data_IF_183562992761
#
_entry.id   IF_183562992761
#
_cell.length_a   1.000
_cell.length_b   1.000
_cell.length_c   1.000
_cell.angle_alpha   90.00
_cell.angle_beta   90.00
_cell.angle_gamma   90.00
#
_symmetry.space_group_name_H-M   'P 1'
#
loop_
_entity.id
_entity.type
_entity.pdbx_description
1 polymer ?
#
# COMPACT_ATOMS: atom_id res chain seq x y z
N UNK A 1 48.99 -26.98 20.76
CA UNK A 1 48.79 -25.55 21.89
C UNK A 1 48.46 -26.37 22.45
N UNK A 2 48.64 -25.87 23.79
CA UNK A 2 48.55 -26.09 24.89
C UNK A 2 46.89 -25.93 25.45
N UNK A 3 46.10 -26.61 26.15
CA UNK A 3 44.62 -25.35 26.46
C UNK A 3 44.96 -24.96 27.88
N UNK A 4 44.67 -23.68 28.13
CA UNK A 4 44.42 -22.91 28.94
C UNK A 4 43.84 -23.40 30.32
N UNK A 5 43.92 -23.36 31.26
CA UNK A 5 42.92 -23.65 32.48
C UNK A 5 42.06 -22.41 32.38
N UNK A 6 40.69 -22.21 32.65
CA UNK A 6 39.84 -21.90 32.78
C UNK A 6 39.74 -21.45 34.41
N UNK A 7 40.33 -20.60 34.97
CA UNK A 7 40.07 -19.75 36.16
C UNK A 7 39.46 -18.65 36.55
N UNK A 8 38.07 -18.78 36.11
CA UNK A 8 36.93 -17.76 36.12
C UNK A 8 36.35 -18.41 37.68
N UNK A 9 37.05 -18.90 39.01
CA UNK A 9 36.17 -19.25 40.14
C UNK A 9 35.73 -18.07 40.41
N UNK A 10 34.26 -17.80 40.14
CA UNK A 10 33.20 -16.83 40.77
C UNK A 10 33.38 -17.00 42.49
N UNK A 11 34.10 -15.71 42.95
CA UNK A 11 34.59 -16.08 44.23
C UNK A 11 33.11 -16.00 45.11
N UNK A 12 33.39 -17.31 46.15
CA UNK A 12 31.93 -18.04 46.88
C UNK A 12 32.32 -16.91 48.07
N UNK A 13 32.08 -15.42 48.34
CA UNK A 13 31.78 -14.46 49.14
C UNK A 13 31.63 -15.50 50.19
N UNK A 14 31.75 -16.15 50.79
CA UNK A 14 31.20 -16.51 52.18
C UNK A 14 30.66 -15.20 53.07
N UNK A 15 29.46 -14.97 52.96
CA UNK A 15 28.69 -13.85 53.40
C UNK A 15 28.01 -14.57 54.69
N UNK A 16 29.19 -14.28 55.30
CA UNK A 16 28.87 -14.22 57.33
C UNK A 16 27.94 -13.11 57.40
N UNK A 17 26.69 -13.36 57.45
CA UNK A 17 25.59 -11.94 57.93
C UNK A 17 26.26 -11.41 59.69
N UNK A 18 27.20 -10.75 59.38
CA UNK A 18 28.05 -9.93 60.38
C UNK A 18 27.24 -8.33 60.89
N UNK A 19 26.30 -8.22 59.64
CA UNK A 19 25.79 -6.62 59.49
C UNK A 19 24.38 -7.00 60.40
N UNK A 20 23.52 -8.50 61.04
CA UNK A 20 22.00 -8.14 61.78
C UNK A 20 22.02 -7.73 62.80
N UNK A 21 23.23 -8.66 63.72
CA UNK A 21 24.24 -8.49 64.81
C UNK A 21 24.38 -6.73 65.78
N UNK A 22 25.12 -6.07 64.57
CA UNK A 22 25.37 -4.39 64.65
C UNK A 22 24.32 -3.48 64.60
N UNK A 23 23.00 -4.13 63.42
CA UNK A 23 21.43 -3.35 63.42
C UNK A 23 21.21 -3.29 64.92
N UNK A 24 20.06 -4.56 65.36
CA UNK A 24 20.16 -4.55 66.90
C UNK A 24 20.74 -3.61 67.66
N UNK A 25 21.99 -3.45 67.80
CA UNK A 25 22.41 -2.38 69.17
C UNK A 25 22.38 -1.08 68.55
N UNK A 26 22.11 -0.72 66.89
CA UNK A 26 22.02 0.51 66.99
C UNK A 26 20.73 1.48 67.43
N UNK A 27 19.64 0.23 67.80
CA UNK A 27 18.48 0.99 67.93
C UNK A 27 18.04 1.44 69.67
N UNK A 28 19.00 0.93 70.85
CA UNK A 28 18.91 1.03 71.71
C UNK A 28 19.80 2.42 72.19
N UNK A 29 18.64 3.12 72.86
CA UNK A 29 19.07 4.23 73.37
C UNK A 29 19.22 3.85 74.88
N UNK A 30 20.63 4.46 75.49
CA UNK A 30 20.97 4.52 76.94
C UNK A 30 19.93 5.19 77.66
N UNK A 31 19.99 4.22 78.96
CA UNK A 31 18.63 5.07 80.06
C UNK A 31 19.42 6.34 80.18
N UNK A 32 20.58 6.57 80.61
CA UNK A 32 21.01 7.61 81.25
C UNK A 32 21.03 8.75 80.35
N UNK A 33 21.11 8.56 79.20
CA UNK A 33 20.58 10.07 77.92
C UNK A 33 19.34 10.11 77.86
N UNK A 34 18.36 9.55 78.27
CA UNK A 34 17.00 9.74 78.10
C UNK A 34 16.40 10.46 79.11
N UNK A 35 17.17 9.97 80.79
CA UNK A 35 17.03 10.78 81.98
C UNK A 35 17.44 12.09 81.53
N UNK A 36 18.94 12.66 81.36
CA UNK A 36 19.53 13.87 80.70
C UNK A 36 18.84 14.16 79.92
N UNK A 37 18.05 14.00 79.05
CA UNK A 37 17.30 14.89 78.15
C UNK A 37 15.67 15.60 78.06
N UNK A 38 15.52 14.58 79.36
CA UNK A 38 14.49 14.71 80.00
C UNK A 38 14.63 15.91 81.19
N UNK A 39 15.63 15.61 81.97
CA UNK A 39 16.25 17.02 82.61
C UNK A 39 16.07 18.29 82.01
N UNK A 40 16.75 18.37 80.77
CA UNK A 40 17.55 19.14 80.34
C UNK A 40 15.89 19.91 79.91
N UNK A 41 15.37 19.19 79.16
CA UNK A 41 14.21 19.75 78.47
C UNK A 41 12.84 20.14 79.32
N UNK A 42 12.88 19.70 80.54
CA UNK A 42 12.15 19.70 81.91
C UNK A 42 12.61 21.49 82.08
N UNK A 43 14.19 21.36 82.25
CA UNK A 43 14.39 22.89 82.84
C UNK A 43 14.34 23.97 81.92
N UNK A 44 14.61 23.57 80.92
CA UNK A 44 14.16 24.52 79.83
C UNK A 44 12.74 25.03 79.77
N UNK A 45 12.04 23.79 79.27
CA UNK A 45 10.31 24.57 79.84
C UNK A 45 10.31 25.34 81.28
N UNK A 46 11.15 24.91 82.10
CA UNK A 46 10.51 25.95 83.28
C UNK A 46 11.08 27.06 83.31
N UNK A 47 12.50 27.34 82.63
CA UNK A 47 13.13 28.55 82.34
C UNK A 47 12.42 29.65 81.78
N UNK A 48 11.56 28.76 80.78
CA UNK A 48 10.62 29.62 79.42
C UNK A 48 9.46 30.33 80.61
N UNK A 49 9.18 29.46 81.27
CA UNK A 49 7.89 29.33 81.75
C UNK A 49 8.26 30.70 83.17
N UNK A 50 9.61 30.97 83.21
CA UNK A 50 9.51 31.32 84.07
C UNK A 50 9.70 33.12 83.77
N UNK A 51 10.67 33.60 82.23
CA UNK A 51 10.22 34.12 81.95
C UNK A 51 8.97 35.28 81.29
N UNK A 52 8.14 34.10 80.96
CA UNK A 52 6.79 34.32 80.41
C UNK A 52 6.05 34.92 81.76
N UNK A 53 5.91 34.01 83.03
CA UNK A 53 4.99 34.32 84.17
C UNK A 53 5.18 36.05 84.37
N UNK A 54 6.05 36.95 84.38
CA UNK A 54 5.70 38.16 84.88
C UNK A 54 4.76 38.94 83.82
N UNK A 55 4.89 38.49 82.83
CA UNK A 55 3.80 39.76 81.71
C UNK A 55 2.53 39.18 81.40
N UNK A 56 1.75 37.66 82.32
CA UNK A 56 0.37 37.52 82.19
C UNK A 56 -0.20 37.70 83.34
N UNK A 57 -1.69 37.96 82.99
CA UNK A 57 -2.54 38.18 84.21
C UNK A 57 -2.35 37.33 85.38
N UNK A 58 -2.78 37.20 86.52
CA UNK A 58 -2.65 36.59 87.75
C UNK A 58 -3.70 34.92 87.43
N UNK A 59 -4.77 35.20 86.92
CA UNK A 59 -5.68 33.75 86.33
C UNK A 59 -4.56 32.83 85.09
N UNK A 60 -4.37 33.49 83.95
CA UNK A 60 -3.47 33.10 83.18
C UNK A 60 -2.33 32.60 83.46
N UNK A 61 -1.45 32.74 84.55
CA UNK A 61 -0.20 32.36 85.62
C UNK A 61 -0.47 31.70 86.15
N UNK A 62 -1.66 31.02 87.26
CA UNK A 62 -2.21 30.01 87.51
C UNK A 62 -2.21 29.07 86.60
N UNK A 63 -2.96 28.65 85.74
CA UNK A 63 -3.37 27.93 84.83
C UNK A 63 -2.01 27.48 83.98
N UNK A 64 -1.22 28.23 83.14
CA UNK A 64 0.27 27.57 82.79
C UNK A 64 0.90 26.82 83.84
N UNK A 65 1.10 27.43 85.25
CA UNK A 65 1.95 26.59 86.14
C UNK A 65 1.37 25.15 86.17
N UNK A 66 -0.04 24.99 86.44
CA UNK A 66 -0.79 23.63 86.41
C UNK A 66 -0.55 22.84 85.18
N UNK A 67 -0.17 23.49 84.15
CA UNK A 67 -0.58 22.68 83.25
C UNK A 67 0.80 22.14 82.82
N UNK A 68 1.94 23.21 83.21
CA UNK A 68 3.36 22.64 83.21
C UNK A 68 3.69 21.37 84.39
N UNK A 69 3.29 21.87 85.49
CA UNK A 69 3.12 20.98 86.54
C UNK A 69 2.27 19.35 85.26
N UNK A 70 1.23 19.40 85.61
CA UNK A 70 0.81 18.27 84.76
C UNK A 70 1.48 17.25 83.91
N UNK A 71 2.12 18.51 83.00
CA UNK A 71 2.60 17.79 81.97
C UNK A 71 3.62 17.21 82.21
N UNK A 72 4.90 17.87 83.15
CA UNK A 72 6.00 17.40 83.76
C UNK A 72 5.44 16.15 83.89
N UNK A 73 4.66 15.71 85.19
CA UNK A 73 4.66 14.89 86.42
C UNK A 73 3.88 13.84 85.05
N UNK A 74 3.07 14.16 84.12
CA UNK A 74 2.88 13.15 83.01
C UNK A 74 4.24 12.06 82.52
N UNK A 75 5.05 12.95 81.90
CA UNK A 75 6.52 12.61 81.30
C UNK A 75 7.26 12.06 82.43
N UNK A 76 7.43 12.03 83.75
CA UNK A 76 8.37 12.12 84.90
C UNK A 76 7.44 9.99 85.63
N UNK A 77 6.09 10.32 85.22
CA UNK A 77 5.22 9.00 85.28
C UNK A 77 5.88 7.73 84.47
N UNK A 78 6.04 8.19 83.42
CA UNK A 78 6.41 7.47 82.03
C UNK A 78 8.07 6.84 82.28
N UNK A 79 8.96 8.14 82.98
CA UNK A 79 9.69 7.51 82.81
C UNK A 79 10.25 6.85 84.11
N UNK A 80 9.17 6.70 85.20
CA UNK A 80 9.38 6.23 85.84
C UNK A 80 8.99 4.76 85.77
N UNK A 81 8.18 4.54 84.73
CA UNK A 81 7.77 3.19 84.24
C UNK A 81 9.23 2.11 83.12
N UNK A 82 9.21 3.11 82.46
CA UNK A 82 11.05 3.05 81.60
C UNK A 82 12.07 2.22 82.87
N UNK A 83 11.83 3.17 83.91
CA UNK A 83 13.36 2.65 85.02
C UNK A 83 12.85 1.73 85.75
N UNK A 84 11.74 1.57 86.04
CA UNK A 84 11.17 0.40 86.44
C UNK A 84 11.25 -1.55 85.81
N UNK A 85 11.03 -0.89 84.65
CA UNK A 85 11.40 -1.73 83.46
C UNK A 85 12.57 -2.26 83.19
N UNK A 86 13.20 -1.08 83.74
CA UNK A 86 14.76 -1.24 83.12
C UNK A 86 15.45 -2.79 84.05
N UNK A 87 15.13 -2.50 85.30
CA UNK A 87 15.66 -3.82 86.22
C UNK A 87 15.67 -4.79 85.68
N UNK A 88 14.30 -5.15 84.46
CA UNK A 88 14.56 -6.71 83.73
C UNK A 88 15.03 -6.46 82.40
N UNK A 89 15.85 -5.81 81.84
CA UNK A 89 16.34 -5.07 80.76
C UNK A 89 17.44 -6.38 80.37
N UNK A 90 17.84 -6.74 81.17
CA UNK A 90 19.25 -7.81 81.58
C UNK A 90 18.39 -9.14 81.14
N UNK A 91 17.22 -9.64 81.26
CA UNK A 91 16.31 -10.37 80.63
C UNK A 91 16.19 -10.50 79.36
N UNK A 92 16.06 -9.49 79.19
CA UNK A 92 15.12 -8.81 77.99
C UNK A 92 16.41 -9.13 76.53
N UNK A 93 17.14 -8.26 76.79
CA UNK A 93 18.69 -8.52 76.35
C UNK A 93 19.23 -10.20 76.13
N UNK A 94 19.04 -10.69 76.80
CA UNK A 94 19.64 -11.91 77.07
C UNK A 94 18.30 -13.08 76.02
N UNK A 95 17.29 -12.97 76.08
CA UNK A 95 16.17 -13.34 75.01
C UNK A 95 16.20 -12.99 73.54
N UNK A 96 16.27 -12.02 73.51
CA UNK A 96 16.72 -11.19 71.96
C UNK A 96 17.97 -11.23 71.37
N UNK A 97 19.21 -11.73 72.26
CA UNK A 97 20.56 -12.46 71.68
C UNK A 97 20.09 -13.99 71.06
N UNK A 98 18.95 -14.72 71.90
CA UNK A 98 18.95 -16.12 71.71
C UNK A 98 17.76 -16.06 70.65
N UNK A 99 16.69 -15.55 70.65
CA UNK A 99 16.14 -15.00 69.37
C UNK A 99 16.99 -14.33 67.95
N UNK A 100 17.59 -13.93 68.12
CA UNK A 100 18.56 -13.40 67.04
C UNK A 100 19.58 -14.73 66.44
N UNK A 101 20.25 -15.62 67.71
CA UNK A 101 20.95 -17.03 66.81
C UNK A 101 20.02 -17.67 66.17
N UNK A 102 18.58 -18.03 67.19
CA UNK A 102 18.03 -18.87 66.19
C UNK A 102 17.18 -17.91 65.06
N UNK A 103 17.08 -17.20 64.83
CA UNK A 103 16.72 -16.34 63.32
C UNK A 103 18.22 -16.76 62.27
N UNK A 104 18.94 -16.27 62.75
CA UNK A 104 20.55 -16.88 62.23
C UNK A 104 20.47 -18.19 61.52
N UNK A 105 20.04 -19.14 62.33
CA UNK A 105 19.73 -20.70 62.21
C UNK A 105 19.02 -20.77 61.38
N UNK A 106 17.92 -20.55 61.17
CA UNK A 106 16.74 -19.92 60.77
C UNK A 106 16.99 -19.97 58.89
N UNK A 107 17.56 -19.16 59.02
CA UNK A 107 18.06 -18.29 57.81
C UNK A 107 19.25 -18.93 57.06
N UNK A 108 20.03 -19.56 58.12
CA UNK A 108 21.09 -20.75 57.24
C UNK A 108 20.79 -22.05 56.37
N UNK A 109 19.59 -22.17 56.80
CA UNK A 109 18.42 -23.80 56.51
C UNK A 109 18.41 -23.57 55.28
N UNK A 110 17.36 -22.20 55.08
CA UNK A 110 16.80 -22.21 53.76
C UNK A 110 17.94 -21.83 53.09
N UNK A 111 19.06 -20.70 53.00
CA UNK A 111 19.67 -20.60 52.14
C UNK A 111 20.95 -22.00 51.48
N UNK A 112 21.19 -22.55 52.86
CA UNK A 112 21.59 -24.42 52.36
C UNK A 112 20.42 -24.68 51.42
N UNK A 113 19.79 -24.85 51.34
CA UNK A 113 18.21 -25.49 51.05
C UNK A 113 18.28 -24.92 49.16
N UNK A 114 18.49 -23.36 49.33
CA UNK A 114 18.56 -22.75 47.97
C UNK A 114 19.62 -22.52 47.33
N UNK A 115 20.50 -23.01 47.69
CA UNK A 115 21.83 -23.08 47.19
C UNK A 115 22.15 -24.40 46.60
N UNK A 116 21.64 -25.52 47.33
CA UNK A 116 21.53 -26.91 46.82
C UNK A 116 20.21 -27.34 45.93
N UNK A 117 19.25 -26.56 45.92
CA UNK A 117 18.60 -26.57 44.61
C UNK A 117 19.04 -25.77 43.79
N UNK A 118 19.96 -24.75 43.48
CA UNK A 118 20.28 -24.12 42.27
C UNK A 118 21.52 -25.00 42.08
N UNK A 119 22.44 -25.58 42.48
CA UNK A 119 23.39 -26.84 42.21
C UNK A 119 22.55 -28.04 41.60
N UNK A 120 21.62 -28.28 41.70
CA UNK A 120 20.69 -29.59 41.32
C UNK A 120 19.76 -29.10 40.16
N UNK A 121 19.58 -28.16 39.65
CA UNK A 121 18.66 -27.74 39.17
C UNK A 121 19.08 -27.07 37.95
N UNK A 122 21.05 -26.56 37.77
CA UNK A 122 21.44 -25.42 37.05
C UNK A 122 21.95 -25.67 36.83
N UNK A 123 23.30 -25.89 37.92
CA UNK A 123 24.92 -26.29 38.04
C UNK A 123 24.55 -27.68 37.25
N UNK A 124 23.85 -28.78 37.87
CA UNK A 124 24.30 -30.03 37.49
C UNK A 124 23.46 -30.42 36.18
N UNK A 125 22.53 -29.72 35.68
CA UNK A 125 21.72 -29.99 34.19
C UNK A 125 22.74 -29.37 33.20
N UNK A 126 23.06 -27.96 33.65
CA UNK A 126 24.34 -27.99 32.30
C UNK A 126 25.71 -28.64 32.40
N UNK A 127 25.81 -29.17 33.44
CA UNK A 127 27.14 -30.33 33.40
C UNK A 127 27.00 -31.50 32.45
N UNK A 128 26.04 -31.99 32.40
CA UNK A 128 25.05 -33.17 31.75
C UNK A 128 25.06 -32.60 29.96
N UNK A 129 25.29 -33.48 29.32
CA UNK A 129 25.54 -33.29 27.73
C UNK A 129 23.93 -33.80 27.00
N UNK A 130 23.26 -32.71 26.22
CA UNK A 130 21.99 -32.95 26.17
C UNK A 130 21.89 -34.41 25.27
N UNK A 131 20.79 -35.06 25.21
CA UNK A 131 20.59 -35.95 24.05
C UNK A 131 20.76 -35.41 22.57
N UNK A 132 21.95 -35.98 22.04
CA UNK A 132 22.01 -35.94 20.01
C UNK A 132 20.52 -35.79 19.66
N UNK A 133 20.27 -35.18 18.64
CA UNK A 133 19.44 -36.06 17.42
C UNK A 133 19.89 -36.21 16.40
N UNK A 134 19.77 -37.45 16.61
CA UNK A 134 20.81 -38.08 15.48
C UNK A 134 20.31 -38.01 14.10
N UNK A 135 18.55 -38.34 14.42
CA UNK A 135 17.85 -38.43 12.64
C UNK A 135 17.94 -37.07 12.23
N UNK A 136 18.08 -35.92 13.21
CA UNK A 136 17.89 -34.68 12.20
C UNK A 136 19.75 -34.47 11.62
N UNK A 137 20.88 -35.13 12.48
CA UNK A 137 21.57 -35.01 12.16
C UNK A 137 22.46 -35.27 10.71
N UNK A 138 21.78 -36.65 10.58
CA UNK A 138 21.98 -37.40 8.91
C UNK A 138 21.35 -37.03 8.32
N UNK A 139 19.81 -35.94 8.48
CA UNK A 139 19.05 -35.81 7.65
C UNK A 139 20.02 -34.62 7.05
N UNK A 140 20.36 -33.35 7.61
CA UNK A 140 21.58 -32.37 7.30
C UNK A 140 22.76 -33.07 6.19
N UNK A 141 23.23 -34.13 6.99
CA UNK A 141 24.73 -34.53 6.63
C UNK A 141 24.47 -35.38 4.98
N UNK A 142 23.02 -35.60 4.49
CA UNK A 142 22.72 -36.18 3.40
C UNK A 142 22.02 -35.47 2.39
N UNK A 143 21.28 -34.53 3.10
CA UNK A 143 20.36 -33.62 1.97
C UNK A 143 20.71 -32.28 1.62
N UNK A 144 22.15 -31.86 3.22
CA UNK A 144 22.39 -30.82 3.19
C UNK A 144 21.34 -29.39 3.68
N UNK A 145 20.24 -30.11 4.40
CA UNK A 145 18.77 -29.32 4.85
C UNK A 145 18.15 -30.21 5.16
N UNK A 146 17.40 -28.99 6.50
CA UNK A 146 16.25 -29.72 7.34
C UNK A 146 14.47 -29.62 6.86
N UNK A 147 14.06 -31.07 6.80
CA UNK A 147 13.10 -31.09 5.80
C UNK A 147 11.56 -30.39 6.90
N UNK A 148 11.66 -30.56 7.78
CA UNK A 148 10.75 -30.03 9.26
C UNK A 148 11.17 -28.56 9.70
N UNK A 149 11.97 -27.62 8.92
CA UNK A 149 11.97 -26.54 8.90
C UNK A 149 10.35 -25.86 8.46
N UNK A 150 9.93 -25.05 9.20
CA UNK A 150 8.43 -24.53 8.75
C UNK A 150 8.64 -23.52 7.32
N UNK A 151 7.61 -23.72 6.60
CA UNK A 151 7.81 -22.83 5.32
C UNK A 151 7.19 -21.20 6.00
N UNK A 152 6.81 -21.08 6.71
CA UNK A 152 7.19 -19.36 6.80
C UNK A 152 8.81 -19.28 7.01
N UNK A 153 9.39 -19.63 7.49
CA UNK A 153 10.52 -19.13 8.31
C UNK A 153 11.21 -18.82 6.66
N UNK A 154 11.45 -20.21 5.62
CA UNK A 154 11.74 -19.91 4.33
C UNK A 154 11.31 -18.97 3.19
N UNK A 155 9.55 -18.58 3.40
CA UNK A 155 9.16 -17.56 2.40
C UNK A 155 9.62 -16.01 3.37
N UNK A 156 9.84 -15.97 4.52
CA UNK A 156 9.87 -14.83 5.48
C UNK A 156 11.59 -14.28 4.62
N UNK A 157 12.78 -15.04 4.96
CA UNK A 157 13.78 -14.60 4.73
C UNK A 157 14.49 -15.46 3.30
N UNK A 158 14.26 -16.35 2.84
CA UNK A 158 14.53 -16.32 1.91
C UNK A 158 14.29 -16.21 0.84
N UNK A 159 14.92 -15.43 -0.19
CA UNK A 159 14.38 -14.43 -1.36
C UNK A 159 13.42 -16.30 -2.35
N UNK A 160 12.34 -16.56 -3.33
CA UNK A 160 12.26 -17.37 -3.77
C UNK A 160 12.97 -17.36 -4.95
N UNK A 161 13.61 -19.09 -5.38
CA UNK A 161 14.39 -19.62 -6.76
C UNK A 161 14.04 -18.32 -7.69
N UNK A 162 15.39 -18.26 -8.51
CA UNK A 162 14.91 -17.24 -9.37
C UNK A 162 14.77 -18.39 -10.33
N UNK A 163 13.53 -17.91 -11.24
CA UNK A 163 12.55 -18.49 -12.34
C UNK A 163 13.61 -19.18 -13.55
N UNK A 164 14.23 -19.90 -13.28
CA UNK A 164 14.85 -20.67 -14.88
C UNK A 164 14.62 -20.02 -16.24
N UNK A 165 14.93 -20.13 -17.00
CA UNK A 165 14.83 -19.26 -18.43
C UNK A 165 14.36 -20.96 -18.84
N UNK A 166 14.35 -21.70 -18.53
CA UNK A 166 13.49 -22.88 -19.41
C UNK A 166 12.55 -23.00 -18.83
N UNK A 167 11.93 -22.68 -17.48
CA UNK A 167 10.66 -22.99 -16.69
C UNK A 167 9.86 -21.65 -17.36
N UNK A 168 10.83 -20.39 -17.64
CA UNK A 168 9.95 -19.34 -18.34
C UNK A 168 9.54 -19.67 -19.60
N UNK A 169 10.43 -20.41 -20.40
CA UNK A 169 9.77 -20.57 -22.13
C UNK A 169 9.11 -21.59 -21.64
N UNK A 170 8.74 -22.42 -20.96
CA UNK A 170 7.71 -23.75 -20.99
C UNK A 170 6.16 -23.43 -20.65
N UNK A 171 6.26 -21.72 -19.80
CA UNK A 171 5.28 -21.29 -19.19
C UNK A 171 4.69 -20.86 -20.18
N UNK A 172 5.66 -19.99 -21.22
CA UNK A 172 4.88 -18.43 -21.99
C UNK A 172 4.53 -19.93 -22.97
N UNK A 173 5.20 -20.71 -23.48
CA UNK A 173 4.49 -22.23 -24.06
C UNK A 173 3.06 -22.06 -24.12
N UNK A 174 2.94 -22.87 -22.66
CA UNK A 174 1.67 -23.14 -21.93
C UNK A 174 0.27 -22.10 -22.05
N UNK A 175 0.77 -20.79 -21.53
CA UNK A 175 0.33 -19.86 -22.01
C UNK A 175 -0.31 -19.73 -23.26
N UNK A 176 0.49 -19.50 -24.23
CA UNK A 176 -0.04 -19.59 -25.68
C UNK A 176 -0.78 -20.61 -26.17
N UNK A 177 -0.60 -21.71 -25.36
CA UNK A 177 -1.95 -23.01 -26.06
C UNK A 177 -3.00 -22.48 -25.08
N UNK A 178 -3.16 -22.14 -24.01
CA UNK A 178 -4.52 -21.54 -23.30
C UNK A 178 -5.10 -20.87 -23.81
N UNK A 179 -4.15 -19.13 -24.29
CA UNK A 179 -4.70 -18.47 -25.10
C UNK A 179 -5.22 -19.08 -26.61
N UNK A 180 -4.74 -19.72 -27.28
CA UNK A 180 -5.09 -20.54 -28.59
C UNK A 180 -6.58 -21.21 -27.95
N UNK A 181 -6.44 -22.03 -26.89
CA UNK A 181 -7.67 -22.74 -26.76
C UNK A 181 -8.60 -21.78 -26.60
N UNK A 182 -8.76 -20.45 -25.53
CA UNK A 182 -9.69 -19.90 -25.40
C UNK A 182 -10.64 -19.17 -26.72
N UNK A 183 -9.66 -18.78 -27.57
CA UNK A 183 -9.55 -18.06 -29.16
C UNK A 183 -10.57 -18.71 -30.06
N UNK A 184 -10.14 -20.31 -29.84
CA UNK A 184 -11.40 -21.10 -30.75
C UNK A 184 -12.37 -21.17 -29.79
N UNK A 185 -12.52 -21.76 -28.74
CA UNK A 185 -13.90 -21.89 -27.97
C UNK A 185 -14.59 -20.69 -27.94
N UNK A 186 -14.29 -19.39 -27.62
CA UNK A 186 -14.60 -17.90 -28.10
C UNK A 186 -15.34 -17.83 -29.03
N UNK A 187 -16.29 -17.11 -28.53
CA UNK A 187 -17.21 -16.32 -30.43
C UNK A 187 -15.84 -14.84 -30.68
N UNK A 188 -15.30 -15.26 -31.65
CA UNK A 188 -14.49 -14.22 -32.59
C UNK A 188 -15.24 -13.00 -33.33
N UNK A 189 -15.73 -11.67 -33.78
CA UNK A 189 -15.78 -10.95 -34.23
C UNK A 189 -15.01 -11.13 -35.47
N UNK A 190 -15.44 -11.04 -36.77
CA UNK A 190 -14.68 -11.51 -38.28
C UNK A 190 -13.87 -10.41 -38.20
N UNK A 191 -13.54 -9.42 -37.81
CA UNK A 191 -12.49 -7.67 -37.67
C UNK A 191 -11.48 -8.17 -36.93
N UNK A 192 -11.45 -9.39 -35.77
CA UNK A 192 -10.74 -9.55 -34.74
C UNK A 192 -9.82 -10.89 -35.21
N UNK A 193 -9.81 -11.34 -36.72
CA UNK A 193 -9.33 -12.59 -37.23
C UNK A 193 -8.35 -12.28 -37.51
N UNK A 194 -7.23 -11.38 -37.85
CA UNK A 194 -6.10 -11.55 -38.03
C UNK A 194 -4.78 -11.10 -36.64
N UNK A 195 -4.84 -12.18 -35.57
CA UNK A 195 -4.30 -11.85 -34.34
C UNK A 195 -2.86 -12.86 -34.85
N UNK A 196 -1.62 -12.49 -33.63
CA UNK A 196 -0.66 -13.26 -33.73
C UNK A 196 -0.30 -13.47 -32.45
N UNK A 197 0.10 -14.61 -31.59
CA UNK A 197 0.13 -15.04 -30.48
C UNK A 197 1.54 -15.32 -29.96
N UNK A 198 2.32 -14.83 -29.30
CA UNK A 198 3.82 -14.75 -29.33
C UNK A 198 3.87 -14.94 -27.79
N UNK A 199 4.65 -15.25 -27.19
CA UNK A 199 5.42 -14.76 -26.12
C UNK A 199 4.24 -15.19 -24.52
N UNK A 200 2.83 -15.84 -24.99
CA UNK A 200 2.37 -15.48 -23.85
C UNK A 200 1.15 -14.09 -24.05
N UNK A 201 0.88 -13.65 -24.76
CA UNK A 201 0.09 -12.43 -25.27
C UNK A 201 -0.25 -12.93 -26.31
N UNK A 202 -1.70 -12.40 -26.80
CA UNK A 202 -2.56 -12.05 -28.13
C UNK A 202 -2.23 -10.60 -28.33
N UNK A 203 -1.70 -10.93 -29.60
CA UNK A 203 -1.96 -9.29 -30.24
C UNK A 203 -3.29 -9.23 -31.83
N UNK A 204 -3.93 -8.30 -31.73
CA UNK A 204 -5.03 -7.80 -32.40
C UNK A 204 -4.67 -7.09 -32.78
N UNK A 205 -4.78 -7.04 -34.34
CA UNK A 205 -4.39 -6.15 -35.51
C UNK A 205 -5.44 -5.89 -36.50
N UNK A 206 -5.89 -4.45 -35.71
CA UNK A 206 -7.09 -3.99 -36.69
C UNK A 206 -6.67 -2.75 -37.71
N UNK A 207 -6.51 -3.28 -39.31
CA UNK A 207 -5.80 -2.47 -40.06
C UNK A 207 -6.55 -0.60 -40.00
N UNK A 208 -5.89 -0.03 -39.67
CA UNK A 208 -6.04 1.64 -39.69
C UNK A 208 -6.67 2.03 -38.58
N UNK A 209 -6.76 1.29 -37.55
CA UNK A 209 -7.35 1.63 -36.53
C UNK A 209 -5.85 1.44 -35.11
N UNK A 210 -6.33 0.22 -34.59
CA UNK A 210 -5.32 -0.41 -33.79
C UNK A 210 -4.61 -1.51 -33.40
N UNK A 211 -3.71 -1.82 -32.65
CA UNK A 211 -3.37 -2.92 -32.58
C UNK A 211 -3.25 -2.80 -30.31
N UNK A 212 -3.64 -3.91 -30.17
CA UNK A 212 -4.10 -4.50 -28.82
C UNK A 212 -3.24 -5.75 -28.22
N UNK A 213 -2.55 -5.77 -27.02
CA UNK A 213 -1.91 -7.08 -27.20
C UNK A 213 -2.59 -7.09 -25.41
N UNK A 214 -3.58 -8.41 -25.23
CA UNK A 214 -4.39 -9.06 -24.50
C UNK A 214 -3.54 -10.42 -24.00
N UNK A 215 -3.48 -10.95 -22.20
CA UNK A 215 -2.77 -11.97 -22.16
C UNK A 215 -4.35 -12.96 -20.98
N UNK A 216 -3.86 -13.80 -20.45
CA UNK A 216 -4.78 -14.60 -19.54
C UNK A 216 -3.63 -15.06 -18.12
N UNK A 217 -4.10 -14.63 -16.81
CA UNK A 217 -3.59 -14.81 -15.82
C UNK A 217 -4.04 -16.35 -15.32
N UNK A 218 -4.39 -17.25 -16.10
CA UNK A 218 -5.13 -18.45 -15.77
C UNK A 218 -5.72 -19.19 -16.51
N UNK A 219 -5.96 -20.74 -16.23
CA UNK A 219 -6.03 -21.77 -16.98
C UNK A 219 -7.93 -21.67 -17.22
N UNK A 220 -8.43 -21.49 -15.95
CA UNK A 220 -9.54 -21.59 -15.38
C UNK A 220 -10.85 -20.24 -16.53
N UNK A 221 -11.81 -21.36 -17.01
CA UNK A 221 -12.72 -20.19 -18.34
C UNK A 221 -13.13 -18.98 -17.23
N UNK A 222 -13.06 -19.05 -16.13
CA UNK A 222 -13.77 -17.68 -15.33
C UNK A 222 -12.28 -16.21 -14.97
N UNK A 223 -11.50 -16.84 -15.74
CA UNK A 223 -10.46 -15.98 -15.33
C UNK A 223 -10.06 -14.78 -16.83
N UNK A 224 -10.38 -13.73 -16.43
CA UNK A 224 -10.99 -12.56 -17.32
C UNK A 224 -9.56 -12.32 -18.15
N UNK A 225 -9.44 -11.76 -19.33
CA UNK A 225 -8.51 -11.10 -20.28
C UNK A 225 -7.77 -9.84 -19.38
N UNK A 226 -6.53 -9.74 -19.41
CA UNK A 226 -6.30 -8.29 -19.07
C UNK A 226 -5.22 -7.57 -20.25
N UNK A 227 -5.43 -6.40 -20.02
CA UNK A 227 -5.13 -5.96 -21.34
C UNK A 227 -3.44 -5.20 -20.76
N UNK A 228 -2.54 -5.63 -21.41
CA UNK A 228 -1.04 -5.03 -21.80
C UNK A 228 -1.00 -3.82 -22.15
N UNK A 229 -1.16 -3.80 -23.39
CA UNK A 229 -0.66 -2.64 -24.32
C UNK A 229 -1.50 -2.44 -25.64
N UNK A 230 -1.83 -1.34 -25.29
CA UNK A 230 -3.18 -0.63 -27.04
C UNK A 230 -1.82 0.81 -27.48
N UNK A 231 -1.75 -0.06 -28.95
CA UNK A 231 -1.52 1.24 -29.81
C UNK A 231 -2.07 1.60 -31.13
N UNK A 232 -2.81 2.87 -31.03
CA UNK A 232 -3.31 3.32 -32.33
C UNK A 232 -2.38 3.51 -33.59
N UNK A 233 -2.87 3.07 -34.38
CA UNK A 233 -2.61 2.94 -35.65
C UNK A 233 -3.23 3.94 -36.38
N UNK A 234 -3.74 4.96 -35.93
CA UNK A 234 -4.42 5.99 -37.22
C UNK A 234 -3.68 7.28 -36.70
N UNK A 235 -3.00 7.35 -37.81
CA UNK A 235 -1.84 8.54 -38.16
C UNK A 235 -1.93 9.67 -39.28
N UNK A 236 -1.85 11.06 -39.20
CA UNK A 236 -2.11 11.79 -39.91
C UNK A 236 -0.72 12.51 -40.01
N UNK A 237 -0.30 11.85 -41.88
CA UNK A 237 1.28 11.98 -42.33
C UNK A 237 0.76 13.80 -42.54
N UNK A 238 0.13 14.70 -42.56
CA UNK A 238 0.58 15.94 -43.35
C UNK A 238 0.07 16.71 -42.32
N UNK A 239 -0.49 16.31 -40.67
CA UNK A 239 -0.47 17.50 -39.64
C UNK A 239 0.50 16.90 -38.53
N UNK A 240 0.58 15.36 -38.51
CA UNK A 240 1.28 14.83 -37.04
C UNK A 240 3.08 14.79 -37.09
N UNK A 241 3.74 15.39 -38.24
CA UNK A 241 4.84 14.59 -38.13
C UNK A 241 5.64 13.21 -37.72
N UNK A 242 4.74 12.37 -38.00
CA UNK A 242 4.85 11.38 -37.17
C UNK A 242 4.88 11.10 -35.58
N UNK A 243 4.43 11.93 -34.91
CA UNK A 243 3.87 11.85 -33.43
C UNK A 243 2.48 11.40 -33.24
N UNK A 244 2.45 10.35 -32.21
CA UNK A 244 1.61 9.77 -31.42
C UNK A 244 0.60 10.75 -31.12
N UNK A 245 -0.95 10.39 -32.05
CA UNK A 245 -2.04 11.55 -31.77
C UNK A 245 -2.49 11.65 -30.40
N UNK A 246 -2.43 10.85 -29.85
CA UNK A 246 -2.96 10.43 -28.28
C UNK A 246 -1.81 10.73 -27.28
N UNK A 247 -1.98 10.97 -26.13
CA UNK A 247 -1.47 11.22 -24.92
C UNK A 247 -1.22 10.14 -24.20
N UNK A 248 0.11 9.65 -23.77
CA UNK A 248 0.43 8.64 -22.81
C UNK A 248 -0.53 8.70 -21.76
N UNK A 249 -1.37 9.80 -20.88
CA UNK A 249 -2.19 9.63 -19.96
C UNK A 249 -3.20 9.44 -20.47
N UNK A 250 -3.79 9.53 -21.59
CA UNK A 250 -5.34 9.32 -22.17
C UNK A 250 -5.29 7.81 -22.60
N UNK A 251 -4.07 7.28 -23.04
CA UNK A 251 -4.25 5.53 -23.49
C UNK A 251 -4.31 4.93 -21.87
N UNK A 252 -3.57 5.36 -20.78
CA UNK A 252 -3.48 5.03 -19.39
C UNK A 252 -4.92 4.74 -18.86
N UNK A 253 -6.03 6.06 -19.14
CA UNK A 253 -7.08 5.98 -18.68
C UNK A 253 -8.11 4.85 -19.66
N UNK A 254 -7.93 4.81 -20.72
CA UNK A 254 -8.34 3.90 -21.77
C UNK A 254 -7.98 2.50 -21.33
N UNK A 255 -6.91 2.27 -21.13
CA UNK A 255 -6.29 1.18 -20.35
C UNK A 255 -6.98 0.79 -18.88
N UNK A 256 -7.43 1.38 -18.18
CA UNK A 256 -8.13 1.35 -16.84
C UNK A 256 -9.36 1.30 -17.11
N UNK A 257 -10.17 1.71 -17.96
CA UNK A 257 -11.46 1.56 -18.42
C UNK A 257 -11.68 0.68 -18.99
N UNK A 258 -11.05 0.08 -20.32
CA UNK A 258 -10.99 -1.30 -20.51
C UNK A 258 -11.06 -2.55 -19.38
N UNK A 259 -9.98 -2.10 -18.83
CA UNK A 259 -9.50 -3.07 -17.94
C UNK A 259 -10.88 -3.34 -16.44
N UNK A 260 -11.52 -2.10 -16.27
CA UNK A 260 -12.54 -1.93 -15.35
C UNK A 260 -13.92 -3.09 -16.42
N UNK A 261 -14.28 -3.23 -17.43
CA UNK A 261 -15.17 -3.32 -18.12
C UNK A 261 -15.18 -4.83 -18.48
N UNK A 262 -13.73 -5.06 -18.82
CA UNK A 262 -13.34 -6.64 -18.95
C UNK A 262 -13.66 -7.91 -17.74
N UNK A 263 -13.89 -7.20 -16.49
CA UNK A 263 -13.86 -8.18 -15.61
C UNK A 263 -15.72 -7.97 -15.52
N UNK A 264 -16.11 -7.36 -15.57
CA UNK A 264 -17.51 -7.24 -15.68
C UNK A 264 -18.18 -7.75 -16.32
N UNK A 265 -18.14 -7.51 -17.85
CA UNK A 265 -18.84 -8.29 -18.66
C UNK A 265 -18.31 -9.61 -19.34
N UNK A 266 -19.49 -11.04 -19.67
CA UNK A 266 -19.19 -12.06 -20.27
C UNK A 266 -18.69 -12.10 -21.57
N UNK A 267 -18.20 -10.90 -22.35
CA UNK A 267 -18.41 -11.01 -24.08
C UNK A 267 -16.99 -10.25 -23.77
N UNK A 268 -16.02 -10.25 -23.14
CA UNK A 268 -14.90 -9.56 -23.09
C UNK A 268 -13.79 -9.19 -24.39
N UNK A 269 -14.19 -9.34 -25.68
CA UNK A 269 -13.57 -9.66 -26.29
C UNK A 269 -14.46 -8.25 -27.13
N UNK A 270 -15.52 -8.39 -27.54
CA UNK A 270 -16.47 -7.33 -28.36
C UNK A 270 -16.69 -6.48 -27.76
N UNK A 271 -16.55 -6.35 -26.14
CA UNK A 271 -16.57 -4.65 -25.13
C UNK A 271 -15.13 -4.13 -25.48
N UNK A 272 -14.06 -4.85 -25.78
CA UNK A 272 -12.89 -4.69 -25.99
C UNK A 272 -12.63 -4.00 -27.11
N UNK A 273 -12.96 -4.41 -28.40
CA UNK A 273 -13.49 -4.26 -29.73
C UNK A 273 -14.40 -2.95 -29.71
N UNK A 274 -15.37 -2.51 -29.23
CA UNK A 274 -16.75 -1.60 -29.51
C UNK A 274 -15.95 -0.61 -28.12
N UNK A 275 -15.06 -0.45 -27.55
CA UNK A 275 -14.65 0.51 -26.98
C UNK A 275 -13.63 1.11 -27.43
N UNK A 276 -12.60 0.53 -28.26
CA UNK A 276 -11.43 0.90 -28.75
C UNK A 276 -11.77 1.67 -30.40
N UNK A 277 -12.78 1.10 -31.10
CA UNK A 277 -13.40 1.35 -32.07
C UNK A 277 -14.18 2.35 -32.11
N UNK A 278 -14.75 2.79 -31.05
CA UNK A 278 -15.64 3.99 -31.21
C UNK A 278 -14.52 5.28 -30.41
N UNK A 279 -13.38 5.02 -29.96
CA UNK A 279 -12.43 6.07 -29.82
C UNK A 279 -12.01 6.14 -31.02
N UNK A 280 -11.65 4.65 -31.50
CA UNK A 280 -10.68 5.64 -32.91
C UNK A 280 -11.39 6.04 -33.98
N UNK A 281 -13.20 5.91 -34.35
CA UNK A 281 -13.90 6.88 -35.03
C UNK A 281 -13.78 8.38 -34.68
N UNK A 282 -13.88 8.30 -33.44
CA UNK A 282 -13.70 9.92 -33.04
C UNK A 282 -12.54 10.20 -33.03
N UNK A 283 -11.42 9.37 -33.05
CA UNK A 283 -10.15 9.78 -33.48
C UNK A 283 -9.90 10.67 -34.74
N UNK A 284 -10.33 9.19 -35.89
CA UNK A 284 -10.14 9.93 -36.82
C UNK A 284 -11.76 10.98 -37.30
N UNK A 285 -12.84 11.37 -36.84
CA UNK A 285 -13.38 12.23 -37.10
C UNK A 285 -12.66 13.35 -36.80
N UNK A 286 -12.30 13.46 -35.20
CA UNK A 286 -10.92 14.60 -35.31
C UNK A 286 -9.85 14.82 -35.85
N UNK A 287 -9.64 13.90 -36.46
CA UNK A 287 -8.44 14.44 -37.60
C UNK A 287 -9.12 14.68 -38.43
N UNK A 288 -10.06 14.69 -39.08
CA UNK A 288 -10.47 15.08 -40.67
C UNK A 288 -11.30 16.57 -40.07
N UNK A 289 -11.69 16.73 -39.45
CA UNK A 289 -12.17 18.13 -38.59
C UNK A 289 -10.96 19.15 -38.51
N UNK A 290 -9.80 18.50 -38.09
CA UNK A 290 -8.59 19.81 -37.58
C UNK A 290 -8.04 19.62 -39.20
N UNK A 291 -7.97 18.70 -40.33
CA UNK A 291 -7.17 19.18 -41.63
C UNK A 291 -8.81 19.51 -41.82
N UNK A 292 -10.24 19.90 -41.65
CA UNK A 292 -10.66 20.26 -42.66
C UNK A 292 -10.48 22.45 -41.92
N UNK A 293 -9.95 22.26 -40.73
CA UNK A 293 -9.63 23.76 -39.94
C UNK A 293 -8.55 24.46 -41.00
N UNK A 294 -7.94 23.53 -41.10
CA UNK A 294 -6.40 23.97 -41.96
C UNK A 294 -6.78 24.11 -43.97
N UNK A 295 -7.38 23.33 -44.09
CA UNK A 295 -7.68 23.45 -45.46
C UNK A 295 -8.42 25.32 -45.11
N UNK A 296 -9.34 25.36 -44.80
CA UNK A 296 -10.30 26.56 -44.33
C UNK A 296 -9.07 27.87 -44.88
N UNK A 297 -8.25 27.63 -43.65
CA UNK A 297 -7.11 28.17 -43.11
C UNK A 297 -6.16 28.75 -44.35
N UNK A 298 -5.63 28.22 -45.12
CA UNK A 298 -4.56 28.07 -45.62
C UNK A 298 -4.53 28.02 -47.47
N UNK A 299 -5.82 27.50 -47.34
CA UNK A 299 -6.11 27.32 -49.33
C UNK A 299 -7.94 27.67 -49.93
N UNK A 300 -8.84 27.55 -48.84
CA UNK A 300 -10.16 27.04 -49.76
C UNK A 300 -11.18 27.74 -48.65
N UNK A 301 -10.17 28.98 -48.29
CA UNK A 301 -11.18 30.08 -47.25
C UNK A 301 -13.08 29.98 -47.76
N UNK A 302 -13.17 30.30 -49.41
CA UNK A 302 -14.51 30.98 -49.34
C UNK A 302 -15.52 29.78 -50.03
N UNK A 303 -14.48 28.88 -50.00
CA UNK A 303 -15.22 27.28 -51.02
C UNK A 303 -15.82 26.29 -50.38
N UNK A 304 -15.25 26.62 -48.76
CA UNK A 304 -15.29 25.06 -47.80
C UNK A 304 -15.98 25.75 -46.27
N UNK A 305 -16.70 25.03 -46.42
CA UNK A 305 -17.32 25.43 -44.84
C UNK A 305 -17.37 24.48 -43.87
N UNK A 306 -17.05 24.33 -42.16
CA UNK A 306 -17.92 23.51 -41.69
C UNK A 306 -19.59 23.86 -40.86
N UNK A 307 -20.16 23.01 -41.58
CA UNK A 307 -21.55 23.85 -41.51
C UNK A 307 -21.94 22.99 -39.65
N UNK A 308 -21.52 21.65 -39.48
CA UNK A 308 -21.41 21.11 -37.72
C UNK A 308 -20.92 20.12 -37.64
N UNK A 309 -20.20 19.84 -36.11
CA UNK A 309 -18.99 18.97 -35.76
C UNK A 309 -19.87 18.77 -34.67
N UNK A 310 -20.19 17.45 -34.48
CA UNK A 310 -20.69 17.02 -33.43
C UNK A 310 -19.34 15.89 -33.05
N UNK A 311 -18.94 15.82 -31.93
CA UNK A 311 -17.76 15.26 -31.55
C UNK A 311 -18.32 13.59 -31.37
N UNK A 312 -17.61 12.54 -31.75
CA UNK A 312 -17.72 11.04 -31.74
C UNK A 312 -18.90 11.12 -32.39
N UNK A 313 -19.64 11.96 -33.24
CA UNK A 313 -20.81 11.42 -34.41
C UNK A 313 -20.82 11.70 -36.04
N UNK A 314 -20.92 12.94 -35.82
CA UNK A 314 -20.95 13.76 -37.57
C UNK A 314 -19.81 14.88 -37.45
N UNK A 315 -19.41 15.29 -38.47
CA UNK A 315 -18.74 15.63 -39.02
C UNK A 315 -19.44 16.26 -40.51
N UNK A 316 -20.44 17.45 -40.26
CA UNK A 316 -21.10 18.50 -42.27
C UNK A 316 -20.02 19.03 -42.73
N UNK A 317 -19.42 18.97 -43.78
CA UNK A 317 -18.63 20.10 -44.52
C UNK A 317 -19.71 20.33 -45.35
N UNK A 318 -19.89 21.59 -46.13
CA UNK A 318 -20.22 22.25 -46.51
C UNK A 318 -19.22 22.84 -47.80
N UNK A 319 -19.23 22.45 -48.87
CA UNK A 319 -18.33 23.16 -50.39
C UNK A 319 -18.95 23.46 -51.76
N UNK A 320 -18.50 24.57 -52.14
CA UNK A 320 -18.72 25.03 -53.83
C UNK A 320 -20.68 26.09 -53.15
N UNK A 321 -19.99 26.88 -52.12
CA UNK A 321 -21.37 27.92 -51.60
C UNK A 321 -21.70 28.65 -52.86
N UNK A 322 -21.01 29.29 -53.44
CA UNK A 322 -20.57 30.03 -54.48
C UNK A 322 -22.14 29.31 -55.98
N UNK A 323 -21.86 27.97 -56.32
CA UNK A 323 -22.86 27.34 -56.90
C UNK A 323 -23.88 27.29 -56.91
N UNK A 324 -24.12 26.99 -55.59
CA UNK A 324 -25.46 26.87 -54.56
C UNK A 324 -26.64 28.04 -55.20
N UNK A 325 -25.70 29.14 -54.82
CA UNK A 325 -26.52 30.29 -54.72
C UNK A 325 -27.12 30.56 -56.41
N UNK A 326 -26.70 29.69 -57.18
CA UNK A 326 -26.87 30.19 -58.95
C UNK A 326 -28.03 29.02 -59.59
N UNK A 327 -27.96 28.19 -59.09
CA UNK A 327 -28.51 26.98 -59.56
C UNK A 327 -29.87 26.36 -59.06
N UNK A 328 -31.47 26.74 -59.33
CA UNK A 328 -32.52 26.42 -58.77
C UNK A 328 -33.08 24.90 -58.65
N UNK A 329 -31.41 23.67 -59.31
CA UNK A 329 -31.82 22.61 -58.69
C UNK A 329 -31.60 21.68 -57.66
N UNK A 330 -30.89 22.76 -56.92
CA UNK A 330 -30.25 22.49 -55.52
C UNK A 330 -30.59 23.39 -54.23
N UNK A 331 -31.14 23.75 -54.18
CA UNK A 331 -31.71 24.30 -53.06
C UNK A 331 -31.48 23.51 -51.49
N UNK A 332 -30.94 22.54 -51.43
CA UNK A 332 -30.16 21.73 -50.14
C UNK A 332 -28.87 22.31 -50.07
N UNK A 333 -28.01 22.57 -51.17
CA UNK A 333 -26.15 22.94 -50.85
C UNK A 333 -25.76 21.66 -51.03
N UNK A 334 -24.43 22.04 -51.75
CA UNK A 334 -23.52 20.58 -51.44
C UNK A 334 -23.04 20.33 -50.26
N UNK A 335 -23.17 19.17 -49.54
CA UNK A 335 -22.17 19.19 -48.69
C UNK A 335 -22.22 17.35 -48.43
N UNK A 336 -21.41 17.35 -47.67
CA UNK A 336 -20.18 15.88 -46.94
C UNK A 336 -20.65 16.19 -45.69
N UNK A 337 -21.19 14.22 -45.31
CA UNK A 337 -21.74 14.42 -43.69
C UNK A 337 -20.63 13.16 -43.86
N UNK A 338 -19.69 13.31 -42.73
CA UNK A 338 -19.07 11.76 -41.96
C UNK A 338 -20.04 11.93 -40.92
N UNK A 339 -20.32 10.40 -40.34
CA UNK A 339 -21.21 9.93 -39.53
C UNK A 339 -20.95 8.83 -39.11
N UNK A 340 -21.05 8.02 -38.00
CA UNK A 340 -20.83 7.12 -37.06
C UNK A 340 -22.16 6.40 -37.20
N UNK A 341 -22.56 5.20 -37.74
CA UNK A 341 -23.72 4.45 -37.46
C UNK A 341 -23.58 4.16 -36.46
N UNK A 342 -25.40 4.66 -35.95
CA UNK A 342 -25.98 4.54 -34.41
C UNK A 342 -26.03 3.27 -34.18
N UNK A 343 -26.06 2.20 -35.37
CA UNK A 343 -27.29 1.12 -35.10
C UNK A 343 -26.66 -0.05 -35.27
N UNK A 344 -24.81 -0.04 -35.77
CA UNK A 344 -23.80 -0.95 -36.15
C UNK A 344 -22.22 -0.24 -35.46
N UNK A 345 -22.56 -0.69 -34.04
CA UNK A 345 -21.25 -0.33 -33.60
C UNK A 345 -19.91 -0.98 -34.39
N UNK A 346 -20.17 -2.04 -35.02
CA UNK A 346 -19.17 -2.83 -35.76
C UNK A 346 -18.77 -2.18 -37.20
N UNK A 347 -19.79 -1.55 -37.88
CA UNK A 347 -19.75 -0.34 -39.19
C UNK A 347 -18.73 0.56 -39.34
N UNK A 348 -17.43 0.77 -40.45
CA UNK A 348 -16.95 1.85 -40.68
C UNK A 348 -17.33 3.27 -40.68
N UNK A 349 -16.88 4.28 -40.57
CA UNK A 349 -17.43 5.54 -40.68
C UNK A 349 -18.45 5.36 -42.10
N UNK A 350 -19.45 6.12 -42.39
CA UNK A 350 -19.99 6.19 -43.60
C UNK A 350 -20.51 7.50 -43.67
N UNK A 351 -20.28 8.12 -44.86
CA UNK A 351 -19.77 9.06 -46.13
C UNK A 351 -21.18 9.31 -46.68
N UNK A 352 -21.98 10.31 -46.10
CA UNK A 352 -23.21 10.42 -47.10
C UNK A 352 -22.95 12.20 -47.53
N UNK A 353 -23.36 11.97 -49.01
CA UNK A 353 -22.83 13.19 -49.46
C UNK A 353 -24.63 13.75 -49.84
N UNK A 354 -24.96 15.41 -49.80
CA UNK A 354 -25.66 15.89 -50.32
C UNK A 354 -25.77 16.44 -51.78
N UNK A 355 -26.15 16.63 -52.86
CA UNK A 355 -27.28 15.22 -52.97
C UNK A 355 -26.47 14.22 -53.65
N UNK A 356 -27.20 13.12 -53.61
CA UNK A 356 -26.88 11.75 -53.41
C UNK A 356 -25.65 11.49 -54.97
N UNK A 357 -24.88 10.81 -54.82
CA UNK A 357 -24.13 10.35 -55.81
C UNK A 357 -24.17 8.60 -55.82
N UNK A 358 -25.42 8.24 -55.65
CA UNK A 358 -25.50 6.97 -55.99
C UNK A 358 -24.76 5.79 -55.97
N UNK A 359 -24.74 4.71 -56.53
CA UNK A 359 -23.82 3.62 -55.84
C UNK A 359 -22.35 3.99 -55.61
N UNK A 360 -21.81 5.06 -55.95
CA UNK A 360 -20.39 5.47 -55.69
C UNK A 360 -20.08 5.57 -54.32
N UNK A 361 -20.91 6.30 -53.77
CA UNK A 361 -21.06 6.14 -51.97
C UNK A 361 -20.10 5.17 -50.96
N UNK A 362 -20.66 4.23 -51.99
CA UNK A 362 -20.54 2.88 -50.77
C UNK A 362 -18.62 2.71 -51.19
N UNK A 363 -18.60 3.01 -52.01
CA UNK A 363 -17.03 2.74 -52.62
C UNK A 363 -15.81 3.51 -52.33
N UNK A 364 -16.92 5.27 -52.17
CA UNK A 364 -15.63 6.69 -51.75
C UNK A 364 -15.83 6.14 -50.42
N UNK A 365 -16.40 5.70 -49.52
CA UNK A 365 -16.31 5.52 -47.66
C UNK A 365 -15.23 4.75 -48.03
N UNK A 366 -15.69 3.24 -48.73
CA UNK A 366 -14.62 2.31 -47.99
C UNK A 366 -12.83 2.27 -48.71
N UNK A 367 -13.08 3.25 -50.21
CA UNK A 367 -11.73 3.77 -50.20
C UNK A 367 -10.88 4.79 -49.79
N UNK A 368 -11.44 5.66 -49.13
CA UNK A 368 -10.90 6.96 -48.41
C UNK A 368 -10.51 6.62 -46.97
N UNK A 369 -11.12 5.58 -46.40
CA UNK A 369 -10.90 5.40 -45.01
C UNK A 369 -10.13 3.94 -44.86
N UNK A 370 -9.93 3.16 -45.88
CA UNK A 370 -9.11 2.08 -46.69
C UNK A 370 -7.82 2.35 -47.16
N UNK A 371 -7.62 3.57 -47.62
CA UNK A 371 -6.50 4.56 -48.13
C UNK A 371 -5.57 4.41 -47.35
N UNK A 372 -4.34 3.95 -47.15
CA UNK A 372 -3.24 4.30 -46.40
C UNK A 372 -3.10 5.66 -45.61
N UNK A 373 -3.93 6.53 -46.06
CA UNK A 373 -3.38 8.02 -45.75
C UNK A 373 -4.99 8.26 -45.71
N UNK A 374 -5.79 8.62 -44.74
CA UNK A 374 -7.06 9.53 -44.20
C UNK A 374 -6.57 10.93 -44.25
N UNK A 375 -6.70 11.35 -45.63
CA UNK A 375 -6.89 13.18 -45.44
C UNK A 375 -8.18 13.46 -46.52
N UNK A 376 -8.55 14.85 -45.56
CA UNK A 376 -10.31 15.20 -46.05
C UNK A 376 -9.66 16.08 -47.33
N UNK A 377 -8.36 16.38 -47.88
CA UNK A 377 -8.11 17.27 -49.02
C UNK A 377 -8.25 16.26 -50.06
N UNK A 378 -7.50 14.74 -50.32
CA UNK A 378 -8.04 13.48 -50.93
C UNK A 378 -9.35 13.18 -51.31
N UNK A 379 -10.25 13.54 -50.16
CA UNK A 379 -11.34 13.14 -49.97
C UNK A 379 -12.73 14.37 -50.84
N UNK A 380 -12.40 15.33 -50.70
CA UNK A 380 -12.53 16.73 -50.92
C UNK A 380 -12.50 16.61 -52.37
N UNK A 381 -11.21 16.45 -52.67
CA UNK A 381 -10.76 16.80 -54.49
C UNK A 381 -11.49 15.39 -54.99
N UNK A 382 -11.44 13.93 -54.88
CA UNK A 382 -12.24 13.18 -55.48
C UNK A 382 -13.68 13.53 -55.73
N UNK A 383 -14.42 13.78 -54.45
CA UNK A 383 -15.82 14.52 -54.63
C UNK A 383 -15.84 15.18 -55.33
N UNK A 384 -15.26 16.27 -55.49
CA UNK A 384 -15.08 17.56 -56.65
C UNK A 384 -15.38 16.78 -57.88
N UNK A 385 -14.48 15.72 -58.02
CA UNK A 385 -14.16 15.44 -59.25
C UNK A 385 -15.03 14.51 -59.81
N UNK A 386 -15.90 13.67 -58.85
CA UNK A 386 -16.89 12.92 -59.57
C UNK A 386 -18.35 13.56 -59.51
N UNK A 387 -18.47 14.57 -58.64
CA UNK A 387 -19.42 15.79 -59.38
C UNK A 387 -19.21 16.52 -60.41
N UNK A 388 -17.74 17.21 -60.64
CA UNK A 388 -17.73 17.77 -61.90
C UNK A 388 -18.24 16.66 -63.03
N UNK A 389 -17.51 15.54 -62.99
CA UNK A 389 -17.47 14.49 -64.10
C UNK A 389 -19.12 14.44 -64.39
N UNK A 390 -20.13 14.12 -63.08
CA UNK A 390 -21.43 14.24 -63.32
C UNK A 390 -22.29 15.09 -63.96
N UNK A 391 -21.81 16.53 -63.76
CA UNK A 391 -22.03 17.51 -64.39
C UNK A 391 -22.11 18.03 -65.80
N UNK A 392 -20.50 17.66 -66.12
CA UNK A 392 -20.39 17.44 -67.37
C UNK A 392 -21.43 16.49 -68.26
N UNK A 393 -21.40 15.25 -67.66
CA UNK A 393 -22.63 14.45 -68.49
C UNK A 393 -23.76 14.82 -68.19
N UNK A 394 -24.36 15.55 -67.29
CA UNK A 394 -25.30 16.60 -67.20
C UNK A 394 -25.85 17.36 -68.70
N UNK A 395 -25.07 18.12 -68.93
CA UNK A 395 -24.48 19.41 -69.80
C UNK A 395 -24.60 18.96 -70.44
N UNK A 396 -23.73 17.54 -71.14
CA UNK A 396 -23.69 16.75 -72.86
C UNK A 396 -25.02 16.06 -72.97
N UNK A 397 -25.61 15.88 -71.79
CA UNK A 397 -27.08 15.48 -72.07
C UNK A 397 -28.28 16.88 -72.38
N UNK A 398 -27.79 17.34 -71.94
CA UNK A 398 -28.89 19.10 -72.23
C UNK A 398 -28.57 19.51 -73.51
N UNK A 399 -26.97 19.21 -74.18
CA UNK A 399 -26.59 19.64 -75.56
C UNK A 399 -27.18 18.61 -76.65
#
# INVERSE_FOLDING_TARGET
MAPQPLEQGGAVTSFIPTGQEMAQRQNLIPLGRLIDFIIQRTYHELTVLAELLPRKTDMDRKIEIYNFSASTRQLFIRLLALVKWANSASKVDKSAKIMGFLDKQSMLFIDTADMLSRVARETLVHARLPNFHIPAAVEILTTGSYSRLPSVIRDRIVPPDPITPAEKRQTLQRLNQVIQHRLVTGSLLPQLRKFRIENGRVTFKVDHEFEVSLTVMGDAPTVPWRLLDIDFLVEDKETGDGKALVHPLQVNYIHQLIQGRIVDCTDALAEVYTCLHYFCQSLQLEVLYTQTLRLIRDRLDDHIHVDEYVVGSRLTVSYWRELTNKDPKSELGYRLTIQTDPNDAAKQLAILHVPSIGNKEADIADRAVRSDLLSMERLLVHTVYVRSLARLNDVKTEL
#
